data_IF_749683139557
#
_entry.id   IF_749683139557
#
_cell.length_a   1.000
_cell.length_b   1.000
_cell.length_c   1.000
_cell.angle_alpha   90.00
_cell.angle_beta   90.00
_cell.angle_gamma   90.00
#
_symmetry.space_group_name_H-M   'P 1'
#
loop_
_entity.id
_entity.type
_entity.pdbx_description
1 polymer ?
#
# COMPACT_ATOMS: atom_id res chain seq x y z
N UNK A 1 9.19 -4.37 32.92
CA UNK A 1 8.78 -4.70 31.56
C UNK A 1 8.94 -4.11 30.13
N UNK A 2 9.60 -3.98 29.14
CA UNK A 2 9.68 -3.49 28.16
C UNK A 2 7.93 -3.26 27.40
N UNK A 3 7.58 -1.61 27.17
CA UNK A 3 6.60 -1.29 26.67
C UNK A 3 6.21 -2.37 25.13
N UNK A 4 7.37 -2.67 24.66
CA UNK A 4 7.61 -3.71 23.54
C UNK A 4 7.43 -5.35 23.51
N UNK A 5 7.20 -5.28 24.99
CA UNK A 5 6.87 -7.10 25.13
C UNK A 5 7.87 -8.03 24.84
N UNK A 6 7.06 -9.29 23.54
CA UNK A 6 7.76 -10.19 23.03
C UNK A 6 8.05 -9.53 21.59
N UNK A 7 8.23 -8.65 21.08
CA UNK A 7 8.55 -7.65 19.87
C UNK A 7 10.01 -6.84 19.82
N UNK A 8 9.81 -6.68 21.60
CA UNK A 8 11.64 -6.29 21.72
C UNK A 8 12.76 -6.58 21.10
N UNK A 9 13.04 -8.02 20.62
CA UNK A 9 13.88 -8.36 19.62
C UNK A 9 13.70 -7.99 18.55
N UNK A 10 12.51 -7.49 17.81
CA UNK A 10 12.07 -6.92 16.77
C UNK A 10 12.53 -5.30 16.72
N UNK A 11 12.19 -4.95 17.39
CA UNK A 11 12.96 -3.68 18.05
C UNK A 11 13.88 -3.00 18.05
N UNK A 12 15.02 -4.09 18.43
CA UNK A 12 16.20 -3.55 18.46
C UNK A 12 17.36 -4.09 17.05
N UNK A 13 16.74 -4.98 16.51
CA UNK A 13 17.29 -5.54 15.38
C UNK A 13 17.61 -4.53 14.16
N UNK A 14 18.75 -4.05 13.82
CA UNK A 14 18.97 -3.02 13.12
C UNK A 14 18.46 -3.25 11.53
N UNK A 15 18.11 -1.91 10.72
CA UNK A 15 17.27 -1.86 9.56
C UNK A 15 18.25 -2.06 8.92
N UNK A 16 18.46 -3.02 7.86
CA UNK A 16 19.60 -3.05 7.26
C UNK A 16 20.08 -2.03 6.43
N UNK A 17 21.54 -1.83 6.01
CA UNK A 17 21.28 -0.72 4.79
C UNK A 17 20.74 -0.73 4.07
N UNK A 18 20.37 0.78 3.17
CA UNK A 18 19.76 0.45 1.94
C UNK A 18 20.98 -0.16 1.05
N UNK A 19 20.02 -1.23 -0.09
CA UNK A 19 21.40 -1.92 -0.88
C UNK A 19 22.06 -0.84 -1.64
N UNK A 20 23.64 -1.35 -2.33
CA UNK A 20 24.88 -0.10 -2.88
C UNK A 20 23.99 0.18 -4.24
N UNK A 21 23.24 -0.88 -4.73
CA UNK A 21 22.75 -0.35 -6.35
C UNK A 21 21.27 0.13 -5.75
N UNK A 22 20.82 1.17 -6.24
CA UNK A 22 20.29 1.94 -6.49
C UNK A 22 19.43 1.04 -7.26
N UNK A 23 17.94 0.97 -7.47
CA UNK A 23 16.77 0.20 -8.39
C UNK A 23 17.26 0.87 -9.80
N UNK A 24 18.00 0.72 -10.45
CA UNK A 24 18.37 0.80 -12.09
C UNK A 24 17.79 -0.12 -12.72
N UNK A 25 17.14 0.10 -14.26
CA UNK A 25 16.53 -0.78 -14.97
C UNK A 25 15.55 -1.87 -14.40
N UNK A 26 15.02 -1.10 -13.33
CA UNK A 26 13.08 -1.81 -12.75
C UNK A 26 12.10 -1.86 -14.29
N UNK A 27 12.56 -0.97 -15.16
CA UNK A 27 12.03 -0.51 -16.29
C UNK A 27 12.21 -1.50 -17.70
N UNK A 28 13.12 -2.27 -16.93
CA UNK A 28 14.26 -3.10 -18.06
C UNK A 28 13.21 -4.59 -18.17
N UNK A 29 13.16 -5.01 -17.00
CA UNK A 29 12.82 -6.08 -16.53
C UNK A 29 11.19 -5.74 -17.03
N UNK A 30 10.95 -6.86 -17.58
CA UNK A 30 9.91 -7.59 -18.45
C UNK A 30 8.71 -7.76 -17.43
N UNK A 31 7.38 -6.96 -17.50
CA UNK A 31 6.47 -7.66 -16.58
C UNK A 31 5.76 -8.71 -17.17
N UNK A 32 5.85 -10.30 -16.24
CA UNK A 32 5.42 -11.16 -16.85
C UNK A 32 3.49 -10.93 -17.17
N UNK A 33 2.77 -10.62 -18.33
CA UNK A 33 1.69 -10.28 -17.99
C UNK A 33 0.84 -11.78 -17.94
N UNK A 34 1.53 -12.79 -18.73
CA UNK A 34 0.78 -13.83 -19.03
C UNK A 34 0.72 -15.09 -17.46
N UNK A 35 1.37 -14.55 -16.31
CA UNK A 35 1.86 -15.56 -15.31
C UNK A 35 0.52 -16.19 -14.52
N UNK A 36 0.43 -16.88 -13.96
CA UNK A 36 -0.78 -17.45 -13.28
C UNK A 36 -1.51 -16.09 -12.24
N UNK A 37 -0.37 -15.64 -11.70
CA UNK A 37 -0.68 -14.58 -10.52
C UNK A 37 -1.77 -13.17 -11.81
N UNK A 38 -1.56 -13.09 -11.95
CA UNK A 38 -2.48 -11.89 -13.23
C UNK A 38 -3.66 -12.47 -13.71
N UNK A 39 -4.16 -14.00 -13.54
CA UNK A 39 -5.16 -14.46 -13.68
C UNK A 39 -5.84 -14.49 -12.22
N UNK A 40 -5.28 -14.10 -11.37
CA UNK A 40 -6.37 -14.27 -9.82
C UNK A 40 -7.39 -13.33 -9.46
N UNK A 41 -8.84 -13.55 -9.54
CA UNK A 41 -9.69 -12.93 -9.12
C UNK A 41 -9.51 -11.40 -7.87
N UNK A 42 -10.29 -10.86 -8.30
CA UNK A 42 -9.75 -9.24 -7.04
C UNK A 42 -10.92 -9.89 -5.91
N UNK A 43 -10.69 -10.01 -5.24
CA UNK A 43 -11.90 -10.15 -3.48
C UNK A 43 -11.22 -9.55 -2.69
N UNK A 44 -12.53 -8.89 -1.54
CA UNK A 44 -12.39 -7.76 -0.98
C UNK A 44 -11.73 -8.32 0.33
N UNK A 45 -11.12 -7.64 0.77
CA UNK A 45 -10.46 -7.84 2.32
C UNK A 45 -11.27 -8.02 3.43
N UNK A 46 -12.29 -7.62 3.35
CA UNK A 46 -13.57 -7.94 4.60
C UNK A 46 -13.39 -9.52 4.41
N UNK A 47 -13.88 -10.25 3.41
CA UNK A 47 -14.39 -11.75 3.25
C UNK A 47 -12.98 -12.14 4.03
N UNK A 48 -11.78 -12.18 4.11
CA UNK A 48 -10.67 -12.48 4.67
C UNK A 48 -10.51 -12.12 5.92
N UNK A 49 -11.62 -11.04 6.75
CA UNK A 49 -10.79 -10.73 8.36
C UNK A 49 -9.64 -10.04 8.20
N UNK A 50 -9.19 -9.07 7.38
CA UNK A 50 -8.71 -8.04 7.37
C UNK A 50 -8.91 -6.76 7.48
N UNK A 51 -8.64 -6.08 7.89
CA UNK A 51 -9.32 -4.87 8.40
C UNK A 51 -8.76 -3.62 7.85
N UNK A 52 -9.19 -2.15 7.34
CA UNK A 52 -9.08 -1.26 6.28
C UNK A 52 -10.27 -0.79 6.10
N UNK A 53 -9.69 0.34 5.60
CA UNK A 53 -10.44 1.69 5.11
C UNK A 53 -9.52 2.13 4.12
N UNK A 54 -10.48 3.03 2.78
CA UNK A 54 -9.24 3.31 1.80
C UNK A 54 -9.34 4.66 2.14
N UNK A 55 -7.87 4.89 2.38
CA UNK A 55 -7.36 6.29 2.71
C UNK A 55 -8.37 7.45 1.28
N UNK A 56 -7.80 7.03 0.26
CA UNK A 56 -8.56 8.46 -0.75
C UNK A 56 -10.20 8.03 -1.36
N UNK A 57 -11.44 6.93 -0.56
CA UNK A 57 -12.12 7.29 -0.14
C UNK A 57 -12.31 8.24 0.41
N UNK A 58 -11.99 8.68 1.74
CA UNK A 58 -12.39 9.90 2.88
C UNK A 58 -11.65 11.37 2.42
N UNK A 59 -12.21 12.44 3.59
CA UNK A 59 -12.14 13.71 3.32
C UNK A 59 -11.10 13.97 4.33
N UNK A 60 -10.62 13.00 5.07
CA UNK A 60 -9.53 12.99 6.04
C UNK A 60 -8.35 12.05 5.55
N UNK A 61 -7.76 12.53 4.51
CA UNK A 61 -6.66 12.08 4.02
C UNK A 61 -5.52 13.07 3.72
N UNK A 62 -5.01 13.37 4.16
CA UNK A 62 -3.54 14.40 4.27
C UNK A 62 -2.57 13.87 3.40
N UNK A 63 -2.20 14.45 2.47
CA UNK A 63 -1.69 15.82 2.49
C UNK A 63 -3.21 16.40 1.24
N UNK A 64 -4.15 15.62 0.91
CA UNK A 64 -5.29 15.56 -0.14
C UNK A 64 -6.45 16.87 0.55
N UNK A 65 -6.92 16.27 1.73
CA UNK A 65 -7.70 16.83 2.37
C UNK A 65 -9.06 16.92 1.57
N UNK A 66 -9.33 15.77 1.05
CA UNK A 66 -10.23 15.55 -0.01
C UNK A 66 -10.23 14.14 -1.28
N UNK A 67 -12.00 13.57 -1.02
CA UNK A 67 -11.88 12.65 -1.67
C UNK A 67 -11.34 12.20 -3.06
N UNK A 68 -10.41 11.56 -3.43
CA UNK A 68 -10.02 11.70 -4.85
C UNK A 68 -10.59 11.10 -6.07
N UNK A 69 -11.19 11.70 -7.04
CA UNK A 69 -12.00 11.41 -7.64
C UNK A 69 -11.60 9.81 -8.41
N UNK A 70 -12.82 8.87 -8.32
CA UNK A 70 -12.59 7.61 -8.63
C UNK A 70 -11.90 6.51 -7.88
N UNK A 71 -12.24 7.23 -6.26
CA UNK A 71 -11.51 5.90 -5.58
C UNK A 71 -12.90 5.66 -4.94
N UNK A 72 -12.75 4.11 -4.34
CA UNK A 72 -13.99 3.61 -4.10
C UNK A 72 -13.38 3.10 -2.71
N UNK A 73 -15.09 2.61 -1.76
CA UNK A 73 -14.42 2.54 -0.51
C UNK A 73 -14.00 1.30 -0.21
N UNK A 74 -14.57 0.05 -0.95
CA UNK A 74 -13.82 -1.31 -0.86
C UNK A 74 -12.48 -1.39 -0.91
N UNK A 75 -11.71 -2.18 -0.25
CA UNK A 75 -10.74 -2.54 -0.42
C UNK A 75 -10.62 -4.02 -1.26
N UNK A 76 -10.26 -3.89 -2.03
CA UNK A 76 -9.75 -5.58 -2.88
C UNK A 76 -8.42 -5.76 -3.48
N UNK A 77 -8.08 -6.75 -3.40
CA UNK A 77 -6.42 -7.24 -3.85
C UNK A 77 -7.05 -8.50 -4.51
N UNK A 78 -5.93 -9.16 -5.00
CA UNK A 78 -5.69 -10.62 -6.02
C UNK A 78 -5.65 -11.19 -4.67
N UNK A 79 -6.31 -12.33 -4.65
CA UNK A 79 -6.35 -13.56 -4.41
C UNK A 79 -5.53 -13.76 -3.29
N UNK A 80 -4.47 -14.19 -3.90
CA UNK A 80 -2.40 -14.48 -3.21
C UNK A 80 -2.73 -13.44 -2.01
N UNK A 81 -2.96 -12.41 -2.46
CA UNK A 81 -2.23 -11.33 -1.58
C UNK A 81 -2.88 -11.29 -0.57
N UNK A 82 -4.12 -11.31 -0.83
CA UNK A 82 -5.05 -11.12 0.61
C UNK A 82 -5.15 -12.56 1.04
N UNK A 83 -4.21 -13.54 1.18
CA UNK A 83 -3.95 -14.97 1.75
C UNK A 83 -2.85 -14.85 2.43
N UNK A 84 -1.84 -13.91 1.94
CA UNK A 84 -0.83 -13.48 2.23
C UNK A 84 -0.82 -12.71 4.09
N UNK A 85 -1.74 -11.39 3.40
CA UNK A 85 -1.93 -10.96 4.62
C UNK A 85 -2.76 -11.28 5.53
N UNK A 86 -3.53 -12.46 5.47
CA UNK A 86 -4.40 -12.95 6.29
C UNK A 86 -3.14 -13.93 7.51
N UNK A 87 -2.03 -14.88 6.36
CA UNK A 87 -1.07 -14.93 7.69
C UNK A 87 -0.47 -14.08 8.18
N UNK A 88 -0.17 -13.03 7.81
CA UNK A 88 0.76 -11.87 8.68
C UNK A 88 0.00 -11.64 9.63
N UNK A 89 -1.51 -11.22 9.58
CA UNK A 89 -2.36 -11.32 10.52
C UNK A 89 -2.54 -11.83 11.51
N UNK A 90 -2.64 -13.08 11.35
CA UNK A 90 -2.63 -14.61 12.37
C UNK A 90 -0.96 -14.60 13.28
N UNK A 91 -0.01 -14.08 12.56
CA UNK A 91 1.33 -14.26 13.58
C UNK A 91 1.07 -13.02 14.38
N UNK A 92 0.56 -11.92 14.24
CA UNK A 92 0.61 -10.76 14.83
C UNK A 92 -0.41 -11.19 15.65
N UNK A 93 -1.28 -11.45 15.73
CA UNK A 93 -2.22 -12.03 16.84
C UNK A 93 -1.82 -12.48 17.93
N UNK A 94 -0.61 -13.22 17.97
CA UNK A 94 0.18 -13.60 18.76
C UNK A 94 0.39 -12.40 19.97
N UNK A 95 1.05 -11.29 19.63
CA UNK A 95 1.51 -10.20 19.88
C UNK A 95 0.20 -8.93 20.00
N UNK A 96 -1.39 -9.83 20.10
CA UNK A 96 -2.27 -8.59 19.70
C UNK A 96 -2.41 -7.37 19.58
N UNK A 97 -1.80 -7.63 18.07
CA UNK A 97 -1.80 -7.03 17.04
C UNK A 97 -2.79 -7.07 15.73
N UNK A 98 -2.96 -6.26 14.56
CA UNK A 98 -3.69 -6.56 13.66
C UNK A 98 -2.83 -5.59 12.77
N UNK A 99 -3.17 -6.12 11.24
CA UNK A 99 -3.16 -5.22 10.32
C UNK A 99 -4.39 -3.90 9.82
N UNK A 100 -4.31 -2.89 9.83
CA UNK A 100 -5.03 -2.12 9.36
C UNK A 100 -4.31 -1.51 7.32
N UNK A 101 -4.90 -2.02 6.79
CA UNK A 101 -4.97 -1.22 5.52
C UNK A 101 -5.62 -0.21 5.13
N UNK A 102 -4.88 0.83 4.43
CA UNK A 102 -4.88 2.28 4.02
C UNK A 102 -5.24 1.65 2.69
N UNK A 103 -4.58 1.48 1.52
CA UNK A 103 -4.73 1.09 0.44
C UNK A 103 -4.81 0.02 -0.40
N UNK A 104 -5.22 -0.16 -1.54
CA UNK A 104 -5.36 -1.54 -2.41
C UNK A 104 -5.29 -1.24 -3.89
N UNK A 105 -5.79 -2.34 -4.55
CA UNK A 105 -6.41 -2.38 -5.91
C UNK A 105 -6.72 -0.69 -6.09
N UNK A 106 -6.78 0.16 -6.91
CA UNK A 106 -7.26 1.27 -7.97
C UNK A 106 -7.40 1.50 -9.32
N UNK A 107 -8.35 1.92 -9.30
CA UNK A 107 -9.19 2.37 -10.41
C UNK A 107 -7.84 3.49 -11.18
N UNK A 108 -8.13 3.22 -12.83
CA UNK A 108 -7.12 3.52 -13.48
C UNK A 108 -7.62 5.58 -13.41
N UNK A 109 -8.48 6.40 -12.71
CA UNK A 109 -8.80 7.34 -12.69
C UNK A 109 -7.94 7.92 -11.15
N UNK A 110 -8.12 6.83 -10.43
CA UNK A 110 -7.23 7.52 -9.11
C UNK A 110 -6.07 7.73 -9.36
N UNK A 111 -4.87 6.72 -10.44
CA UNK A 111 -3.92 7.17 -10.85
C UNK A 111 -3.92 8.34 -11.77
N UNK A 112 -4.25 8.50 -12.11
CA UNK A 112 -4.00 9.89 -13.00
C UNK A 112 -4.23 11.00 -12.35
N UNK A 113 -5.00 11.48 -11.13
CA UNK A 113 -5.14 12.38 -10.13
C UNK A 113 -3.98 12.30 -9.68
N UNK A 114 -3.02 11.40 -9.14
CA UNK A 114 -1.55 11.49 -8.72
C UNK A 114 -0.79 11.97 -9.67
N UNK A 115 -0.85 11.35 -10.77
CA UNK A 115 -0.28 11.50 -11.42
C UNK A 115 -0.18 13.73 -11.94
N UNK A 116 -1.44 14.17 -11.56
CA UNK A 116 -1.75 15.35 -12.18
C UNK A 116 -1.20 16.57 -10.90
N UNK A 117 -1.76 15.61 -9.70
CA UNK A 117 -1.39 16.70 -8.58
C UNK A 117 0.22 16.47 -7.85
N UNK A 118 1.51 15.33 -8.54
CA UNK A 118 2.70 15.48 -8.36
C UNK A 118 3.21 16.38 -9.39
N UNK A 119 1.80 16.81 -10.54
CA UNK A 119 2.80 17.48 -11.87
C UNK A 119 2.81 19.19 -11.26
N UNK A 120 1.33 19.39 -10.16
CA UNK A 120 1.15 20.71 -9.85
C UNK A 120 2.30 20.99 -8.60
N UNK A 121 2.49 20.34 -8.03
CA UNK A 121 3.48 20.24 -6.76
C UNK A 121 4.86 20.55 -7.02
N UNK A 122 5.25 20.30 -8.46
CA UNK A 122 6.83 20.60 -8.86
C UNK A 122 6.81 21.38 -10.30
N UNK A 123 5.22 22.69 -10.33
CA UNK A 123 5.94 23.61 -11.37
C UNK A 123 5.75 24.65 -10.92
N UNK A 124 5.36 25.23 -9.68
CA UNK A 124 5.14 26.36 -8.60
C UNK A 124 6.67 26.69 -8.40
N UNK A 125 7.51 25.85 -8.52
CA UNK A 125 9.09 26.27 -8.35
C UNK A 125 9.90 26.75 -9.57
N UNK A 126 9.36 26.61 -10.52
CA UNK A 126 9.61 26.62 -12.18
C UNK A 126 9.19 27.90 -13.09
N UNK A 127 8.47 29.04 -12.81
CA UNK A 127 8.64 29.79 -13.88
C UNK A 127 8.67 31.35 -12.76
N UNK A 128 10.06 32.01 -12.70
CA UNK A 128 10.36 33.26 -12.56
C UNK A 128 10.86 33.54 -13.83
N UNK A 129 10.11 34.36 -14.68
CA UNK A 129 11.08 35.27 -15.20
C UNK A 129 9.88 36.51 -15.27
#
# INVERSE_FOLDING_TARGET
MSVFGSLGALRDKPIPPPPEHRARGYRELPIAFSGAANREPLVALSDYGVRGENFYAQPRNPPYYAVIPGSIETLSLRQGAVERLRAVNAKLAEAQLELFVFDAWRRKPCKRTFMIAGFRRNCVSAIRI
#
